data_IF_838486149440
#
_entry.id   IF_838486149440
#
_cell.length_a   1.000
_cell.length_b   1.000
_cell.length_c   1.000
_cell.angle_alpha   90.00
_cell.angle_beta   90.00
_cell.angle_gamma   90.00
#
_symmetry.space_group_name_H-M   'P 1'
#
loop_
_entity.id
_entity.type
_entity.pdbx_description
1 polymer ?
#
# COMPACT_ATOMS: atom_id res chain seq x y z
N UNK A 1 4.89 11.11 19.73
CA UNK A 1 3.26 10.36 19.82
C UNK A 1 3.02 9.40 18.61
N UNK A 2 2.55 8.10 19.67
CA UNK A 2 2.45 7.23 18.73
C UNK A 2 1.16 6.93 18.00
N UNK A 3 1.17 6.95 16.88
CA UNK A 3 -0.03 7.05 16.38
C UNK A 3 -0.93 5.57 16.43
N UNK A 4 -1.71 5.61 16.80
CA UNK A 4 -2.34 3.91 17.00
C UNK A 4 -3.52 3.80 15.96
N UNK A 5 -3.61 2.45 15.44
CA UNK A 5 -4.15 2.45 14.13
C UNK A 5 -5.67 2.08 15.02
N UNK A 6 -6.29 3.23 14.03
CA UNK A 6 -7.68 3.65 13.63
C UNK A 6 -8.56 3.65 12.83
N UNK A 7 -9.98 3.35 12.54
CA UNK A 7 -10.88 2.93 11.94
C UNK A 7 -10.55 4.11 10.76
N UNK A 8 -9.85 3.55 9.87
CA UNK A 8 -9.44 4.49 8.63
C UNK A 8 -7.79 5.02 8.35
N UNK A 9 -7.81 4.05 9.30
CA UNK A 9 -6.01 4.10 8.52
C UNK A 9 -5.76 2.47 7.87
N UNK A 10 -6.61 1.81 7.94
CA UNK A 10 -6.55 0.39 6.97
C UNK A 10 -6.43 1.20 5.33
N UNK A 11 -5.86 0.09 4.59
CA UNK A 11 -4.96 0.21 3.23
C UNK A 11 -3.64 1.03 3.28
N UNK A 12 -3.35 1.92 4.23
CA UNK A 12 -1.96 2.73 4.21
C UNK A 12 -0.88 2.05 4.47
N UNK A 13 0.37 3.16 4.31
CA UNK A 13 1.40 2.03 4.30
C UNK A 13 1.83 2.06 5.65
N UNK A 14 2.84 0.95 5.59
CA UNK A 14 3.87 0.61 7.19
C UNK A 14 5.22 0.76 6.03
N UNK A 15 6.11 1.80 7.52
CA UNK A 15 7.24 1.59 6.90
C UNK A 15 8.44 1.27 8.20
N UNK A 16 9.69 0.31 7.44
CA UNK A 16 10.57 -0.40 8.18
C UNK A 16 11.89 0.92 8.10
N UNK A 17 12.86 1.25 8.85
CA UNK A 17 13.81 1.80 8.41
C UNK A 17 15.03 0.73 8.10
N UNK A 18 15.44 0.74 6.67
CA UNK A 18 16.23 -0.14 6.48
C UNK A 18 17.95 0.36 6.48
N UNK A 19 17.96 1.39 7.27
CA UNK A 19 19.28 1.51 7.30
C UNK A 19 19.66 2.89 6.51
N UNK A 20 19.19 3.11 5.60
CA UNK A 20 19.49 3.69 4.41
C UNK A 20 18.42 4.63 3.54
N UNK A 21 17.25 4.06 3.89
CA UNK A 21 15.87 4.67 3.29
C UNK A 21 14.73 4.00 4.44
N UNK A 22 13.66 4.46 4.26
CA UNK A 22 12.17 3.76 4.38
C UNK A 22 11.39 2.87 3.32
N UNK A 23 11.47 1.48 3.93
CA UNK A 23 10.78 0.78 2.67
C UNK A 23 9.88 0.32 3.53
N UNK A 24 8.73 0.30 2.62
CA UNK A 24 7.13 -0.20 2.84
C UNK A 24 7.36 -1.52 3.37
N UNK A 25 6.99 -1.84 4.19
CA UNK A 25 6.93 -3.32 4.72
C UNK A 25 5.45 -4.44 4.30
N UNK A 26 4.31 -3.31 4.48
CA UNK A 26 2.89 -3.58 4.65
C UNK A 26 2.16 -2.60 4.64
N UNK A 27 0.75 -3.16 4.51
CA UNK A 27 -0.53 -2.35 4.05
C UNK A 27 -1.14 -2.38 5.75
N UNK A 28 -1.75 -1.24 6.09
CA UNK A 28 -2.76 -1.81 7.40
C UNK A 28 -4.27 -2.75 6.69
N UNK A 29 -4.35 -3.62 7.75
CA UNK A 29 -5.70 -4.09 7.28
C UNK A 29 -6.37 -4.03 7.95
N UNK A 30 -6.30 -4.40 9.26
CA UNK A 30 -7.61 -4.35 10.49
C UNK A 30 -6.93 -4.73 11.95
N UNK A 31 -7.93 -4.60 12.77
CA UNK A 31 -7.66 -4.63 14.01
C UNK A 31 -8.93 -4.88 15.48
N UNK A 32 -8.80 -5.44 16.25
CA UNK A 32 -10.11 -5.39 17.43
C UNK A 32 -9.56 -4.58 18.49
N UNK A 33 -10.77 -3.16 17.74
CA UNK A 33 -10.65 -1.70 18.21
C UNK A 33 -9.77 -0.96 17.77
N UNK A 34 -9.72 0.30 18.01
CA UNK A 34 -8.35 0.98 18.26
C UNK A 34 -7.26 0.81 19.39
N UNK A 35 -6.49 -0.04 18.82
CA UNK A 35 -5.06 -0.02 19.27
C UNK A 35 -5.15 -0.99 21.08
N UNK A 36 -6.60 -1.97 21.03
CA UNK A 36 -6.17 -2.80 22.37
C UNK A 36 -5.33 -3.45 22.46
N UNK A 37 -4.84 -3.46 23.99
CA UNK A 37 -3.75 -4.07 24.43
C UNK A 37 -3.90 -5.55 24.61
N UNK A 38 -3.28 -6.37 24.23
CA UNK A 38 -2.98 -7.64 23.95
C UNK A 38 -3.85 -8.47 22.61
N UNK A 39 -4.49 -6.78 21.44
CA UNK A 39 -5.05 -7.28 20.14
C UNK A 39 -3.89 -6.87 19.25
N UNK A 40 -3.16 -7.33 18.93
CA UNK A 40 -1.97 -6.90 17.57
C UNK A 40 -2.84 -6.45 16.28
N UNK A 41 -2.86 -4.79 15.84
CA UNK A 41 -2.97 -5.27 14.20
C UNK A 41 -2.64 -5.75 13.21
N UNK A 42 -3.32 -6.08 11.99
CA UNK A 42 -3.48 -6.83 11.19
C UNK A 42 -2.94 -6.50 10.22
N UNK A 43 -1.84 -6.91 9.37
CA UNK A 43 -1.15 -6.36 8.27
C UNK A 43 -1.38 -7.00 7.07
N UNK A 44 -1.05 -6.57 5.80
CA UNK A 44 -0.26 -7.45 4.66
C UNK A 44 1.07 -7.43 4.70
N UNK A 45 1.73 -7.97 4.42
CA UNK A 45 3.03 -8.53 4.07
C UNK A 45 3.63 -8.50 2.72
N UNK A 46 3.87 -7.10 2.43
CA UNK A 46 4.13 -6.82 0.96
C UNK A 46 5.23 -7.88 0.10
N UNK A 47 6.50 -8.68 1.10
CA UNK A 47 7.32 -9.00 0.94
C UNK A 47 6.79 -10.64 0.25
N UNK A 48 5.35 -10.87 0.52
CA UNK A 48 4.82 -12.18 0.16
C UNK A 48 4.48 -11.90 -0.95
N UNK A 49 3.51 -10.87 -1.47
CA UNK A 49 3.32 -10.55 -2.83
C UNK A 49 4.26 -10.00 -3.37
N UNK A 50 5.61 -9.85 -3.98
CA UNK A 50 6.71 -9.09 -4.49
C UNK A 50 5.97 -9.17 -5.70
N UNK A 51 5.98 -11.06 -5.91
CA UNK A 51 6.06 -11.23 -7.29
C UNK A 51 5.07 -11.11 -7.89
N UNK A 52 3.39 -11.35 -7.48
CA UNK A 52 2.46 -11.08 -8.11
C UNK A 52 2.35 -9.52 -8.24
N UNK A 53 2.70 -8.78 -7.67
CA UNK A 53 2.80 -7.00 -7.77
C UNK A 53 3.39 -7.12 -9.03
N UNK A 54 4.86 -7.41 -9.21
CA UNK A 54 6.01 -7.18 -10.42
C UNK A 54 5.36 -7.33 -11.51
N UNK A 55 4.52 -9.08 -11.83
CA UNK A 55 3.84 -9.18 -12.70
C UNK A 55 2.35 -8.84 -13.42
N UNK A 56 1.47 -8.24 -12.26
CA UNK A 56 0.59 -6.86 -12.89
C UNK A 56 1.23 -5.75 -13.21
N UNK A 57 2.35 -5.40 -12.77
CA UNK A 57 2.88 -4.15 -13.50
C UNK A 57 3.57 -3.98 -14.67
N UNK A 58 4.37 -5.40 -14.32
CA UNK A 58 4.90 -5.89 -16.57
C UNK A 58 3.78 -6.16 -16.97
N UNK A 59 2.83 -6.27 -16.98
CA UNK A 59 1.40 -6.71 -17.98
C UNK A 59 0.73 -5.46 -18.04
N UNK A 60 0.64 -4.44 -16.87
CA UNK A 60 0.23 -3.54 -17.53
C UNK A 60 0.88 -2.24 -18.34
N UNK A 61 2.58 -2.61 -17.71
CA UNK A 61 3.65 -1.89 -18.80
C UNK A 61 3.50 -2.40 -19.98
N UNK A 62 3.46 -3.62 -20.51
CA UNK A 62 3.16 -4.13 -21.88
C UNK A 62 1.97 -3.23 -22.98
N UNK A 63 1.67 -2.47 -22.08
CA UNK A 63 0.40 -1.08 -22.90
C UNK A 63 0.38 0.09 -22.56
N UNK A 64 2.52 0.02 -21.73
CA UNK A 64 2.78 1.60 -21.64
C UNK A 64 4.10 1.57 -22.60
N UNK A 65 4.66 1.03 -23.59
CA UNK A 65 5.29 1.78 -24.40
C UNK A 65 4.50 3.29 -24.71
N UNK A 66 5.79 4.16 -24.15
CA UNK A 66 5.73 5.82 -24.51
C UNK A 66 5.38 6.14 -25.96
N UNK A 67 3.89 5.63 -26.19
CA UNK A 67 3.54 6.86 -27.45
C UNK A 67 3.28 8.18 -27.04
N UNK A 68 4.01 9.04 -27.18
CA UNK A 68 4.44 10.79 -26.91
C UNK A 68 2.88 11.22 -27.30
N UNK A 69 1.83 10.68 -26.87
CA UNK A 69 0.58 11.38 -27.67
C UNK A 69 -0.39 11.52 -26.39
N UNK A 70 -0.92 12.41 -25.58
CA UNK A 70 -1.85 13.00 -24.67
C UNK A 70 -3.27 12.16 -25.29
N UNK A 71 -3.50 11.35 -24.43
CA UNK A 71 -5.57 11.60 -24.02
C UNK A 71 -5.86 11.02 -22.64
N UNK A 72 -6.06 12.36 -22.03
CA UNK A 72 -6.99 12.56 -20.68
C UNK A 72 -8.20 11.50 -20.62
N UNK A 73 -8.20 10.88 -19.14
CA UNK A 73 -9.05 10.68 -18.30
C UNK A 73 -9.03 11.30 -17.16
N UNK A 74 -10.55 11.51 -17.43
CA UNK A 74 -11.28 12.21 -16.04
C UNK A 74 -11.17 11.60 -14.62
N UNK A 75 -10.38 12.65 -13.66
CA UNK A 75 -9.96 12.00 -12.37
C UNK A 75 -12.02 12.00 -11.78
N UNK A 76 -12.22 11.05 -12.30
CA UNK A 76 -13.52 10.49 -11.00
C UNK A 76 -12.83 10.25 -9.77
N UNK A 77 -12.62 11.38 -8.79
CA UNK A 77 -12.75 11.59 -7.00
C UNK A 77 -13.90 10.49 -6.73
N UNK A 78 -13.35 9.54 -6.14
CA UNK A 78 -14.15 8.60 -5.43
C UNK A 78 -15.42 10.24 -4.13
N UNK A 79 -16.30 10.06 -4.59
CA UNK A 79 -17.59 10.39 -3.62
C UNK A 79 -17.73 9.59 -2.71
#
# INVERSE_FOLDING_TARGET
KKKLFSIGDSGGPIFQWAGKYWEQVGIVSHGKGCAIAGFPGVYVRLSYYYNWIEEILKRDGEHLEPEITQTTTPNTACT
#
